data_IF_847748005588
#
_entry.id   IF_847748005588
#
_cell.length_a   1.000
_cell.length_b   1.000
_cell.length_c   1.000
_cell.angle_alpha   90.00
_cell.angle_beta   90.00
_cell.angle_gamma   90.00
#
_symmetry.space_group_name_H-M   'P 1'
#
loop_
_entity.id
_entity.type
_entity.pdbx_description
1 polymer ?
#
# COMPACT_ATOMS: atom_id res chain seq x y z
N UNK A 1 17.41 31.71 -2.51
CA UNK A 1 17.56 31.95 -1.15
C UNK A 1 17.50 32.39 -1.47
N UNK A 2 17.53 32.65 -1.64
CA UNK A 2 16.80 32.44 -1.25
C UNK A 2 16.53 31.69 -0.42
N UNK A 3 16.91 32.08 -0.53
CA UNK A 3 15.98 31.37 0.33
C UNK A 3 15.90 31.53 0.38
N UNK A 4 16.64 31.25 0.43
CA UNK A 4 14.62 31.32 1.02
C UNK A 4 14.84 29.88 1.60
N UNK A 5 14.78 29.77 2.64
CA UNK A 5 14.56 28.36 3.89
C UNK A 5 13.72 27.18 3.23
N UNK A 6 12.71 27.92 2.83
CA UNK A 6 11.40 27.23 2.74
C UNK A 6 11.74 26.29 1.84
N UNK A 7 12.59 26.55 0.54
CA UNK A 7 13.25 25.73 0.01
C UNK A 7 13.59 24.38 -0.08
N UNK A 8 14.67 24.56 0.95
CA UNK A 8 15.12 23.52 1.62
C UNK A 8 14.27 22.72 2.73
N UNK A 9 13.72 23.20 2.98
CA UNK A 9 12.38 22.08 3.84
C UNK A 9 12.09 21.30 2.52
N UNK A 10 11.27 22.16 1.62
CA UNK A 10 10.55 21.39 0.34
C UNK A 10 11.26 20.13 -0.02
N UNK A 11 12.62 20.40 -0.05
CA UNK A 11 13.38 19.04 -0.78
C UNK A 11 13.58 18.03 0.58
N UNK A 12 13.47 18.50 1.78
CA UNK A 12 13.67 17.17 2.51
C UNK A 12 12.54 15.91 2.45
N UNK A 13 13.15 14.76 2.40
CA UNK A 13 11.67 14.04 2.50
C UNK A 13 11.79 13.20 3.67
N UNK A 14 10.47 13.01 4.09
CA UNK A 14 9.76 11.98 5.44
C UNK A 14 10.72 11.16 5.63
N UNK A 15 11.01 10.81 6.75
CA UNK A 15 11.26 9.11 7.29
C UNK A 15 10.03 8.87 7.34
N UNK A 16 10.07 7.32 7.20
CA UNK A 16 8.33 6.42 7.92
C UNK A 16 7.74 6.96 8.53
N UNK A 17 8.72 7.08 10.05
CA UNK A 17 7.94 7.44 11.26
C UNK A 17 7.52 9.13 10.85
N UNK A 18 7.93 9.56 10.69
CA UNK A 18 7.58 10.72 10.42
C UNK A 18 6.60 11.10 9.55
N UNK A 19 6.61 10.24 8.36
CA UNK A 19 5.21 10.72 7.80
C UNK A 19 3.74 10.06 8.96
N UNK A 20 4.35 9.19 9.14
CA UNK A 20 3.03 8.50 9.92
C UNK A 20 2.68 9.44 11.14
N UNK A 21 3.49 10.26 11.96
CA UNK A 21 2.94 11.10 12.55
C UNK A 21 3.03 12.14 12.07
N UNK A 22 2.98 13.16 10.82
CA UNK A 22 2.49 14.17 10.64
C UNK A 22 1.03 13.77 10.00
N UNK A 23 0.64 12.60 9.00
CA UNK A 23 -0.97 12.15 9.16
C UNK A 23 -1.75 12.21 10.63
N UNK A 24 -0.68 11.37 11.61
CA UNK A 24 -1.95 11.26 12.72
C UNK A 24 -2.26 12.71 12.96
N UNK A 25 -0.99 13.75 13.41
CA UNK A 25 -1.52 15.38 13.55
C UNK A 25 -2.67 15.77 12.78
N UNK A 26 -2.61 15.26 11.68
CA UNK A 26 -3.50 16.12 10.60
C UNK A 26 -4.84 15.07 11.06
N UNK A 27 -5.20 14.50 12.00
CA UNK A 27 -6.70 13.46 11.70
C UNK A 27 -6.79 12.70 10.34
N UNK A 28 -5.61 12.40 9.87
CA UNK A 28 -5.90 11.81 8.46
C UNK A 28 -6.08 10.32 8.99
N UNK A 29 -6.85 9.55 7.95
CA UNK A 29 -6.84 7.90 8.15
C UNK A 29 -5.87 7.32 7.30
N UNK A 30 -5.19 6.45 7.84
CA UNK A 30 -3.89 5.84 7.84
C UNK A 30 -3.73 4.48 7.84
N UNK A 31 -3.75 4.10 6.83
CA UNK A 31 -3.18 2.08 6.79
C UNK A 31 -2.04 1.72 6.37
N UNK A 32 -1.51 0.82 7.11
CA UNK A 32 -0.18 0.33 7.30
C UNK A 32 -0.35 -0.78 6.50
N UNK A 33 0.36 -1.13 5.51
CA UNK A 33 0.44 -2.48 5.08
C UNK A 33 1.72 -3.03 4.92
N UNK A 34 1.76 -4.20 5.69
CA UNK A 34 3.21 -5.31 5.82
C UNK A 34 2.70 -5.91 4.69
N UNK A 35 4.08 -5.81 3.58
CA UNK A 35 4.09 -6.64 2.59
C UNK A 35 5.70 -7.91 3.09
N UNK A 36 4.70 -8.89 2.39
CA UNK A 36 5.56 -10.06 2.94
C UNK A 36 5.89 -11.13 1.47
N UNK A 37 6.97 -11.73 1.46
CA UNK A 37 7.44 -12.75 0.59
C UNK A 37 7.56 -14.44 1.18
N UNK A 38 6.90 -14.81 1.68
CA UNK A 38 7.07 -16.41 2.22
C UNK A 38 6.56 -15.66 3.90
N UNK A 39 7.77 -15.91 4.81
CA UNK A 39 7.83 -15.47 5.63
C UNK A 39 8.25 -14.19 6.16
N UNK A 40 8.90 -13.89 4.89
CA UNK A 40 9.90 -12.52 5.34
C UNK A 40 9.08 -10.89 4.86
N UNK A 41 9.13 -10.07 6.05
CA UNK A 41 8.88 -8.82 5.70
C UNK A 41 10.09 -8.28 4.47
N UNK A 42 9.25 -7.71 3.65
CA UNK A 42 9.52 -7.23 2.46
C UNK A 42 9.62 -5.40 2.11
N UNK A 43 8.21 -5.09 3.19
CA UNK A 43 7.78 -3.76 2.75
C UNK A 43 7.07 -3.34 3.82
N UNK A 44 7.13 -1.64 3.94
CA UNK A 44 5.68 -1.96 4.75
C UNK A 44 5.39 -0.10 3.47
N UNK A 45 4.04 0.02 3.37
CA UNK A 45 3.38 0.93 2.69
C UNK A 45 2.58 1.91 4.04
N UNK A 46 2.64 3.02 4.02
CA UNK A 46 1.96 3.98 4.93
C UNK A 46 1.00 4.72 4.21
N UNK A 47 -0.28 4.47 3.63
CA UNK A 47 -1.28 5.01 3.19
C UNK A 47 -1.74 5.79 3.54
N UNK A 48 -1.63 7.35 3.63
CA UNK A 48 -3.00 8.51 4.29
C UNK A 48 -3.81 8.40 2.92
N UNK A 49 -5.31 7.44 3.78
CA UNK A 49 -6.13 7.54 2.05
C UNK A 49 -7.21 9.35 2.51
N UNK A 50 -6.44 10.19 3.61
CA UNK A 50 -7.33 10.94 3.43
C UNK A 50 -6.62 12.06 2.59
N UNK A 51 -5.34 12.32 2.85
CA UNK A 51 -4.19 13.28 1.71
C UNK A 51 -3.91 12.00 0.38
N UNK A 52 -4.51 10.71 0.44
CA UNK A 52 -4.35 10.57 -1.17
C UNK A 52 -2.73 10.77 -1.56
N UNK A 53 -1.80 10.32 -0.09
CA UNK A 53 -0.46 10.25 -0.03
C UNK A 53 0.17 8.89 0.32
N UNK A 54 1.58 8.53 0.23
CA UNK A 54 2.05 7.15 0.62
C UNK A 54 3.43 7.69 1.05
N UNK A 55 4.04 6.33 2.00
CA UNK A 55 5.47 6.63 1.92
C UNK A 55 5.92 4.90 2.15
N UNK A 56 6.76 4.77 1.58
CA UNK A 56 7.34 2.96 1.44
C UNK A 56 8.49 2.89 2.05
N UNK A 57 8.84 1.70 2.87
CA UNK A 57 10.14 1.29 3.39
C UNK A 57 10.05 -0.14 3.03
N UNK A 58 10.91 0.18 1.97
CA UNK A 58 11.48 -1.37 1.08
C UNK A 58 12.64 -1.80 1.98
N UNK A 59 12.23 -2.98 2.75
CA UNK A 59 13.49 -3.63 3.92
C UNK A 59 13.67 -5.22 2.84
N UNK A 60 13.17 -5.82 1.26
CA UNK A 60 14.22 -6.18 0.60
C UNK A 60 14.89 -5.63 -0.32
N UNK A 61 16.12 -6.51 -0.43
CA UNK A 61 17.09 -5.69 -1.91
C UNK A 61 16.15 -6.44 -3.77
N UNK A 62 15.56 -7.19 -3.25
CA UNK A 62 15.81 -7.89 -4.98
C UNK A 62 13.77 -7.30 -5.19
N UNK A 63 13.88 -6.25 -5.94
CA UNK A 63 13.26 -5.50 -6.48
C UNK A 63 11.44 -6.48 -6.87
N UNK A 64 11.87 -7.45 -7.20
CA UNK A 64 10.81 -8.39 -7.27
C UNK A 64 9.83 -8.98 -6.58
N UNK A 65 10.29 -8.70 -5.05
CA UNK A 65 9.66 -8.95 -4.05
C UNK A 65 9.00 -7.57 -3.22
N UNK A 66 9.27 -6.34 -3.82
CA UNK A 66 8.70 -5.31 -3.79
C UNK A 66 7.78 -4.63 -3.86
N UNK A 67 6.48 -4.00 -3.21
CA UNK A 67 4.92 -3.64 -3.98
C UNK A 67 5.25 -2.63 -5.29
N UNK A 68 6.07 -1.98 -5.38
CA UNK A 68 6.15 -1.18 -6.39
C UNK A 68 7.67 -1.54 -7.20
N UNK A 69 8.22 -2.70 -6.96
CA UNK A 69 9.21 -3.07 -8.05
C UNK A 69 10.47 -2.10 -7.70
N UNK A 70 11.14 -1.49 -8.69
CA UNK A 70 12.40 -0.25 -8.52
C UNK A 70 11.99 0.45 -9.44
N UNK A 71 10.38 1.14 -8.66
CA UNK A 71 9.96 2.65 -8.86
C UNK A 71 10.17 3.18 -7.40
N UNK A 72 11.28 4.43 -7.41
CA UNK A 72 11.63 4.98 -5.90
C UNK A 72 10.27 5.99 -5.83
N UNK A 73 9.43 6.52 -6.26
CA UNK A 73 8.62 7.47 -6.05
C UNK A 73 7.53 7.11 -6.06
N UNK A 74 7.14 5.90 -5.92
CA UNK A 74 5.48 5.56 -5.82
C UNK A 74 4.09 6.82 -5.76
N UNK A 75 3.44 6.84 -6.51
CA UNK A 75 2.38 8.34 -6.36
C UNK A 75 0.90 7.09 -6.19
N UNK A 76 -0.26 7.85 -5.52
CA UNK A 76 -1.03 7.65 -5.03
C UNK A 76 -1.84 6.86 -5.70
N UNK A 77 -2.25 6.68 -7.13
CA UNK A 77 -2.26 6.48 -8.36
C UNK A 77 -1.61 4.22 -8.45
N UNK A 78 0.10 4.50 -8.29
CA UNK A 78 0.72 3.19 -8.12
C UNK A 78 0.33 2.37 -7.19
N UNK A 79 -0.10 2.79 -5.84
CA UNK A 79 -0.75 1.83 -4.55
C UNK A 79 -2.50 1.95 -5.22
N UNK A 80 -3.17 2.78 -5.74
CA UNK A 80 -4.42 1.98 -6.11
C UNK A 80 -4.06 0.86 -7.39
N UNK A 81 -3.34 0.96 -8.12
CA UNK A 81 -2.76 -0.34 -9.17
C UNK A 81 -2.54 -1.30 -8.79
N UNK A 82 -1.80 -1.20 -7.31
CA UNK A 82 -0.85 -1.87 -6.49
C UNK A 82 -1.93 -3.16 -6.22
N UNK A 83 -3.06 -2.62 -5.26
CA UNK A 83 -4.02 -3.09 -4.41
C UNK A 83 -4.89 -3.90 -5.76
N UNK A 84 -5.32 -3.40 -7.00
CA UNK A 84 -5.80 -4.08 -7.85
C UNK A 84 -5.28 -5.54 -8.73
N UNK A 85 -3.82 -5.02 -8.49
CA UNK A 85 -2.83 -6.14 -9.36
C UNK A 85 -3.08 -7.32 -7.43
N UNK A 86 -3.51 -6.98 -6.38
CA UNK A 86 -3.20 -8.09 -5.63
C UNK A 86 -4.64 -8.66 -5.44
N UNK A 87 -5.68 -8.40 -6.05
CA UNK A 87 -6.55 -9.31 -6.06
C UNK A 87 -7.40 -9.87 -7.79
N UNK A 88 -7.91 -10.32 -7.54
CA UNK A 88 -9.06 -11.09 -8.68
C UNK A 88 -8.91 -10.05 -9.84
N UNK A 89 -8.99 -9.93 -11.11
CA UNK A 89 -9.48 -9.31 -12.16
C UNK A 89 -11.33 -8.92 -12.44
N UNK A 90 -11.38 -7.50 -12.51
CA UNK A 90 -12.66 -7.10 -12.05
C UNK A 90 -13.62 -7.80 -13.47
N UNK A 91 -13.12 -8.29 -14.61
CA UNK A 91 -13.60 -8.82 -15.71
C UNK A 91 -13.55 -10.83 -15.07
N UNK A 92 -13.29 -11.06 -14.61
CA UNK A 92 -12.85 -12.60 -14.31
C UNK A 92 -15.24 -13.00 -14.19
N UNK A 93 -14.85 -13.95 -15.31
CA UNK A 93 -16.11 -14.67 -15.29
C UNK A 93 -16.26 -15.64 -13.67
N UNK A 94 -17.59 -15.04 -13.29
CA UNK A 94 -18.11 -15.62 -11.73
C UNK A 94 -17.79 -14.55 -10.80
N UNK A 95 -17.51 -13.36 -11.03
CA UNK A 95 -16.81 -12.60 -10.01
C UNK A 95 -18.05 -11.97 -8.50
N UNK A 96 -19.20 -12.16 -9.17
CA UNK A 96 -20.27 -11.89 -7.90
C UNK A 96 -19.87 -12.96 -7.30
N UNK A 97 -20.03 -14.28 -7.69
CA UNK A 97 -19.71 -15.77 -6.95
C UNK A 97 -18.67 -15.87 -6.06
N UNK A 98 -17.55 -15.32 -6.23
CA UNK A 98 -16.31 -15.25 -5.76
C UNK A 98 -16.22 -14.27 -4.67
N UNK A 99 -16.70 -13.17 -4.68
CA UNK A 99 -16.98 -12.23 -4.25
C UNK A 99 -17.99 -12.54 -2.31
N UNK A 100 -19.34 -13.27 -3.37
CA UNK A 100 -19.98 -13.99 -2.28
C UNK A 100 -19.53 -14.73 -1.15
N UNK A 101 -18.52 -15.42 -1.62
CA UNK A 101 -17.67 -17.15 -0.91
C UNK A 101 -16.92 -15.98 -0.09
N UNK A 102 -16.23 -15.25 -0.73
CA UNK A 102 -15.22 -14.44 0.70
C UNK A 102 -16.01 -13.65 1.66
N UNK A 103 -17.15 -13.25 1.45
CA UNK A 103 -17.88 -12.35 2.30
C UNK A 103 -17.73 -10.68 1.91
N UNK A 104 -17.64 -10.48 0.84
CA UNK A 104 -17.40 -9.35 0.57
C UNK A 104 -18.78 -8.71 -0.77
N UNK A 105 -19.50 -7.76 -0.19
CA UNK A 105 -20.58 -7.21 -1.18
C UNK A 105 -20.18 -6.90 -2.47
N UNK A 106 -19.00 -6.30 -2.75
CA UNK A 106 -18.48 -5.55 -4.14
C UNK A 106 -17.32 -5.47 -4.44
N UNK A 107 -16.78 -5.10 -5.48
CA UNK A 107 -15.64 -4.97 -5.69
C UNK A 107 -14.74 -3.95 -4.87
N UNK A 108 -14.23 -4.15 -3.94
CA UNK A 108 -13.61 -3.51 -3.41
C UNK A 108 -12.04 -4.09 -3.01
N UNK A 109 -10.76 -3.41 -3.83
CA UNK A 109 -9.55 -4.19 -3.44
C UNK A 109 -9.19 -4.29 -1.87
N UNK A 110 -9.47 -2.78 -1.04
CA UNK A 110 -9.22 -3.46 0.58
C UNK A 110 -9.57 -4.43 1.10
N UNK A 111 -10.94 -4.87 0.72
CA UNK A 111 -12.02 -5.39 1.26
C UNK A 111 -11.29 -6.89 0.99
N UNK A 112 -11.23 -7.02 -0.34
CA UNK A 112 -10.82 -8.56 -1.25
C UNK A 112 -9.76 -9.05 -0.43
N UNK A 113 -8.54 -8.13 -0.20
CA UNK A 113 -7.15 -8.06 0.44
C UNK A 113 -7.24 -8.41 1.79
N UNK A 114 -8.30 -7.81 2.30
CA UNK A 114 -8.76 -8.34 4.09
C UNK A 114 -8.68 -9.66 4.35
N UNK A 115 -9.96 -9.88 2.86
CA UNK A 115 -10.56 -11.20 3.77
C UNK A 115 -9.56 -12.21 2.80
N UNK A 116 -7.87 -11.92 1.28
CA UNK A 116 -7.47 -12.91 0.92
C UNK A 116 -5.88 -13.02 1.08
N UNK A 117 -5.52 -12.02 1.89
CA UNK A 117 -4.36 -11.44 2.08
C UNK A 117 -3.75 -10.97 1.47
N UNK A 118 -4.63 -10.83 -0.05
CA UNK A 118 -3.66 -10.51 -1.16
C UNK A 118 -2.83 -11.58 -2.19
N UNK A 119 -3.09 -12.88 -1.66
CA UNK A 119 -2.27 -14.06 -2.02
C UNK A 119 -2.78 -13.96 -3.84
N UNK A 120 -2.14 -14.48 -4.21
CA UNK A 120 -2.37 -15.08 -5.65
C UNK A 120 -1.41 -16.20 -6.10
N UNK A 121 -1.82 -17.08 -6.77
CA UNK A 121 -1.34 -18.27 -7.81
C UNK A 121 -0.09 -18.01 -7.82
N UNK A 122 0.70 -17.08 -8.40
CA UNK A 122 1.20 -16.74 -9.57
C UNK A 122 2.70 -16.62 -8.65
N UNK A 123 2.14 -16.35 -7.29
CA UNK A 123 3.84 -15.91 -6.36
C UNK A 123 3.93 -16.48 -5.29
N UNK A 124 4.75 -15.67 -4.37
CA UNK A 124 4.89 -15.91 -2.84
C UNK A 124 4.32 -14.96 -1.97
N UNK A 125 4.26 -13.58 -2.20
CA UNK A 125 4.06 -12.58 -1.73
C UNK A 125 2.31 -12.47 -1.18
N UNK A 126 2.21 -11.93 -0.16
CA UNK A 126 1.00 -12.01 0.64
C UNK A 126 1.10 -10.04 1.34
N UNK A 127 0.29 -9.99 2.13
CA UNK A 127 0.19 -9.01 2.93
C UNK A 127 -1.02 -8.90 3.61
N UNK A 128 -0.84 -7.47 4.73
CA UNK A 128 -1.33 -7.60 5.68
C UNK A 128 -2.14 -6.22 5.61
N UNK A 129 -3.25 -5.71 6.32
CA UNK A 129 -4.22 -4.32 6.26
C UNK A 129 -3.77 -3.99 7.93
N UNK A 130 -3.40 -2.80 8.13
CA UNK A 130 -3.88 -2.45 9.49
C UNK A 130 -4.44 -1.51 9.32
N UNK A 131 -5.23 -1.00 10.35
CA UNK A 131 -5.98 0.49 10.15
C UNK A 131 -4.99 1.70 11.44
N UNK A 132 -4.55 2.47 11.32
CA UNK A 132 -3.48 3.15 12.51
C UNK A 132 -4.53 4.29 13.11
N UNK A 133 -4.65 4.25 14.43
CA UNK A 133 -5.80 4.99 15.00
C UNK A 133 -4.48 6.18 15.88
#
# INVERSE_FOLDING_TARGET
LRFDGASIVITRKLSFAEFLEASRHAGHKVLLLSCYSEDTLCARIAADETGETLHVENLATDYLKLPFGNNKNPIWKDYQHFLEDRCIPKTRAGLQEYLEAIGVDRYEPLEIIRKTQGRMAGDDLWLTVEELK
#
